data_IF_637829054526
#
_entry.id   IF_637829054526
#
_cell.length_a   1.000
_cell.length_b   1.000
_cell.length_c   1.000
_cell.angle_alpha   90.00
_cell.angle_beta   90.00
_cell.angle_gamma   90.00
#
_symmetry.space_group_name_H-M   'P 1'
#
loop_
_entity.id
_entity.type
_entity.pdbx_description
1 polymer ?
#
# COMPACT_ATOMS: atom_id res chain seq x y z
N UNK A 1 12.66 -21.20 20.74
CA UNK A 1 11.63 -21.34 19.99
C UNK A 1 10.24 -21.49 20.21
N UNK A 2 9.44 -20.57 19.91
CA UNK A 2 8.08 -21.00 19.70
C UNK A 2 7.66 -21.81 18.86
N UNK A 3 7.19 -23.02 19.41
CA UNK A 3 7.07 -24.53 18.39
C UNK A 3 6.02 -24.24 17.78
N UNK A 4 6.15 -25.10 16.88
CA UNK A 4 5.40 -25.59 15.14
C UNK A 4 4.31 -25.41 15.50
N UNK A 5 3.83 -26.34 16.53
CA UNK A 5 1.77 -26.24 16.96
C UNK A 5 1.54 -24.95 17.49
N UNK A 6 2.01 -23.84 17.96
CA UNK A 6 1.88 -22.65 18.54
C UNK A 6 1.66 -21.91 16.88
N UNK A 7 2.58 -21.97 16.01
CA UNK A 7 2.60 -21.55 15.05
C UNK A 7 1.61 -21.59 13.74
N UNK A 8 1.05 -22.91 13.27
CA UNK A 8 -0.02 -23.45 12.85
C UNK A 8 -1.24 -23.47 13.49
N UNK A 9 -1.13 -22.94 14.73
CA UNK A 9 -2.65 -22.68 15.52
C UNK A 9 -2.77 -20.77 15.70
N UNK A 10 -1.71 -20.21 15.32
CA UNK A 10 -1.84 -18.91 14.71
C UNK A 10 -2.13 -18.62 13.68
N UNK A 11 -1.89 -19.44 12.77
CA UNK A 11 -2.08 -19.36 10.99
C UNK A 11 -3.33 -20.08 10.52
N UNK A 12 -3.76 -20.66 11.58
CA UNK A 12 -5.21 -21.25 11.43
C UNK A 12 -6.46 -20.41 12.00
N UNK A 13 -5.89 -19.32 12.56
CA UNK A 13 -6.55 -17.77 13.06
C UNK A 13 -6.73 -17.01 12.03
N UNK A 14 -5.75 -16.82 11.04
CA UNK A 14 -5.24 -15.97 9.99
C UNK A 14 -6.69 -15.51 9.04
N UNK A 15 -7.22 -14.32 9.32
CA UNK A 15 -8.19 -14.09 7.68
C UNK A 15 -7.44 -14.48 6.48
N UNK A 16 -8.61 -15.09 5.50
CA UNK A 16 -8.22 -15.35 4.44
C UNK A 16 -8.69 -14.56 3.45
N UNK A 17 -8.58 -12.98 4.24
CA UNK A 17 -8.39 -12.07 3.35
C UNK A 17 -8.08 -10.93 4.34
N UNK A 18 -7.33 -9.25 4.26
CA UNK A 18 -6.89 -8.48 4.20
C UNK A 18 -7.90 -7.44 3.67
N UNK A 19 -8.51 -6.25 4.20
CA UNK A 19 -8.67 -4.74 3.53
C UNK A 19 -7.43 -3.98 4.25
N UNK A 20 -7.51 -3.41 3.07
CA UNK A 20 -6.02 -1.76 2.82
C UNK A 20 -6.55 -0.94 2.76
N UNK A 21 -6.46 0.14 3.76
CA UNK A 21 -6.97 1.40 2.62
C UNK A 21 -5.54 2.47 3.14
N UNK A 22 -5.37 3.28 2.01
CA UNK A 22 -4.95 4.44 2.15
C UNK A 22 -5.17 5.35 1.42
N UNK A 23 -4.99 7.05 2.47
CA UNK A 23 -5.84 8.12 2.41
C UNK A 23 -4.37 9.28 2.12
N UNK A 24 -4.26 10.32 1.12
CA UNK A 24 -3.63 11.18 0.60
C UNK A 24 -4.30 12.01 1.39
N UNK A 25 -3.85 12.72 2.43
CA UNK A 25 -3.77 14.32 3.40
C UNK A 25 -3.15 15.26 2.25
N UNK A 26 -1.82 15.30 2.67
CA UNK A 26 -0.69 16.69 1.71
C UNK A 26 0.71 15.92 1.38
N UNK A 27 1.42 16.49 0.58
CA UNK A 27 2.08 16.50 0.14
C UNK A 27 3.60 15.95 0.33
N UNK A 28 4.15 15.03 0.63
CA UNK A 28 5.11 14.31 1.49
C UNK A 28 6.46 14.11 0.89
N UNK A 29 6.95 15.76 0.53
CA UNK A 29 8.22 15.60 0.10
C UNK A 29 9.58 15.34 0.51
N UNK A 30 9.95 13.82 -0.11
CA UNK A 30 11.54 13.14 0.16
C UNK A 30 12.56 14.32 -0.18
N UNK A 31 13.77 14.52 0.09
CA UNK A 31 14.74 15.06 -0.35
C UNK A 31 16.28 14.49 -0.09
N UNK A 32 16.94 14.47 -1.54
CA UNK A 32 18.34 13.42 -1.31
C UNK A 32 19.49 14.42 -0.94
N UNK A 33 19.31 15.58 -0.93
CA UNK A 33 20.41 16.51 -1.20
C UNK A 33 20.49 17.35 0.31
N UNK A 34 21.47 17.44 0.89
CA UNK A 34 22.32 17.93 1.97
C UNK A 34 21.56 17.47 3.31
N UNK A 35 21.36 16.17 2.92
CA UNK A 35 21.51 14.89 3.98
C UNK A 35 23.00 14.51 4.03
N UNK A 36 23.68 15.08 5.30
CA UNK A 36 24.38 14.65 5.70
C UNK A 36 24.92 13.58 6.12
N UNK A 37 25.24 11.82 5.03
CA UNK A 37 25.13 10.67 5.16
C UNK A 37 25.53 10.26 6.41
N UNK A 38 24.29 9.63 7.47
CA UNK A 38 24.53 9.17 8.57
C UNK A 38 25.49 7.99 9.07
N UNK A 39 25.86 7.16 7.65
CA UNK A 39 26.56 5.80 7.76
C UNK A 39 27.02 5.46 6.31
N UNK A 40 27.40 4.49 6.68
CA UNK A 40 28.33 3.62 5.49
C UNK A 40 27.59 2.88 4.61
N UNK A 41 27.15 3.06 3.68
CA UNK A 41 26.62 2.00 2.81
C UNK A 41 27.19 1.05 2.48
N UNK A 42 26.70 -0.56 2.41
CA UNK A 42 25.19 -0.80 2.08
C UNK A 42 24.97 -1.46 3.83
N UNK A 43 25.47 -1.11 4.77
CA UNK A 43 25.29 -1.90 6.13
C UNK A 43 24.13 -0.76 7.17
N UNK A 44 23.98 0.21 6.47
CA UNK A 44 23.05 1.28 7.32
C UNK A 44 22.04 2.39 7.03
N UNK A 45 22.05 2.32 5.16
CA UNK A 45 20.89 2.79 4.61
C UNK A 45 19.32 2.06 5.17
N UNK A 46 19.41 1.01 5.60
CA UNK A 46 18.38 0.20 5.92
C UNK A 46 17.77 0.51 7.20
N UNK A 47 19.27 1.64 8.02
CA UNK A 47 18.12 2.36 9.28
C UNK A 47 17.17 2.68 9.34
N UNK A 48 16.69 3.45 8.23
CA UNK A 48 15.16 4.19 7.86
C UNK A 48 13.79 2.97 8.11
N UNK A 49 13.98 1.42 8.21
CA UNK A 49 13.23 0.80 8.84
C UNK A 49 13.28 0.91 10.26
N UNK A 50 14.69 0.82 11.01
CA UNK A 50 14.74 0.60 12.16
C UNK A 50 13.94 2.02 13.27
N UNK A 51 13.27 2.09 13.73
CA UNK A 51 12.30 4.05 14.02
C UNK A 51 12.97 3.76 15.40
N UNK A 52 14.32 3.94 15.68
CA UNK A 52 14.97 4.19 17.06
C UNK A 52 14.85 6.12 17.43
N UNK A 53 14.94 6.20 16.23
CA UNK A 53 15.30 8.18 15.87
C UNK A 53 14.79 8.40 14.75
N UNK A 54 13.63 8.99 14.41
CA UNK A 54 12.64 8.94 13.05
C UNK A 54 13.71 10.17 12.09
N UNK A 55 14.06 11.23 13.32
CA UNK A 55 14.68 12.28 13.11
C UNK A 55 16.08 12.57 11.69
N UNK A 56 16.70 11.44 11.64
CA UNK A 56 18.29 10.75 11.22
C UNK A 56 17.82 10.67 9.74
N UNK A 57 16.52 10.26 9.16
CA UNK A 57 16.15 10.02 8.15
C UNK A 57 15.55 10.99 7.33
N UNK A 58 15.05 11.57 7.77
CA UNK A 58 14.67 12.75 7.52
C UNK A 58 14.95 14.15 6.67
N UNK A 59 15.75 14.47 5.76
CA UNK A 59 15.53 15.91 5.70
C UNK A 59 13.95 16.88 5.77
N UNK A 60 14.35 18.12 6.42
CA UNK A 60 13.20 18.93 6.21
C UNK A 60 13.54 20.06 5.34
N UNK A 61 12.31 20.21 4.55
CA UNK A 61 12.17 20.38 2.66
C UNK A 61 12.00 22.18 2.88
N UNK A 62 12.05 22.58 4.41
CA UNK A 62 11.92 23.84 4.44
C UNK A 62 12.71 24.76 4.71
N UNK A 63 14.37 24.32 5.05
CA UNK A 63 15.13 25.16 4.93
C UNK A 63 16.38 25.86 3.87
N UNK A 64 16.26 25.79 2.51
CA UNK A 64 16.42 26.30 1.50
C UNK A 64 15.59 26.18 0.20
N UNK A 65 14.76 26.84 -0.24
CA UNK A 65 14.02 26.69 -1.61
C UNK A 65 14.49 25.35 -2.49
N UNK A 66 12.96 24.24 -2.48
CA UNK A 66 12.74 23.30 -3.45
C UNK A 66 14.27 22.78 -3.63
N UNK A 67 14.93 22.12 -3.20
CA UNK A 67 16.36 21.28 -3.61
C UNK A 67 16.36 20.24 -5.87
N UNK A 68 16.87 20.60 -6.06
CA UNK A 68 16.62 19.94 -7.58
C UNK A 68 16.47 17.87 -7.43
N UNK A 69 16.81 18.04 -5.97
CA UNK A 69 16.37 16.21 -5.74
C UNK A 69 15.22 16.00 -5.05
N UNK A 70 14.22 16.41 -4.89
CA UNK A 70 13.22 16.49 -4.20
C UNK A 70 12.15 15.47 -5.02
N UNK A 71 11.78 14.66 -4.75
CA UNK A 71 10.38 14.62 -4.99
C UNK A 71 9.26 13.52 -4.00
N UNK A 72 7.78 14.03 -4.22
CA UNK A 72 6.66 13.82 -3.29
C UNK A 72 6.83 11.97 -3.69
N UNK A 73 6.71 11.22 -1.91
CA UNK A 73 6.56 9.94 -1.92
C UNK A 73 4.89 9.96 -2.07
N UNK A 74 4.04 10.87 -2.06
CA UNK A 74 2.80 10.68 -2.17
C UNK A 74 2.14 11.77 -2.65
N UNK A 75 1.26 11.80 -3.67
CA UNK A 75 0.63 12.89 -4.46
C UNK A 75 -1.37 12.43 -4.16
N UNK A 76 -1.97 13.36 -4.72
CA UNK A 76 -3.29 13.47 -4.90
C UNK A 76 -3.69 12.15 -5.85
N UNK A 77 -2.87 11.21 -6.47
CA UNK A 77 -3.33 9.36 -6.83
C UNK A 77 -3.09 8.79 -6.00
N UNK A 78 -2.57 9.18 -4.96
CA UNK A 78 -2.23 7.80 -3.85
C UNK A 78 -3.24 7.39 -3.38
N UNK A 79 -4.42 7.51 -3.26
CA UNK A 79 -5.63 7.24 -2.54
C UNK A 79 -5.89 6.04 -2.84
N UNK A 80 -6.45 4.64 -2.21
CA UNK A 80 -6.97 3.27 -3.06
C UNK A 80 -7.23 2.71 -1.15
N UNK A 81 -8.59 2.06 -1.92
CA UNK A 81 -8.72 0.77 -1.48
C UNK A 81 -8.26 -0.75 -2.00
N UNK A 82 -7.90 -1.35 -1.19
CA UNK A 82 -7.63 -2.96 -1.56
C UNK A 82 -7.88 -3.90 -1.15
N UNK A 83 -7.80 -5.06 -1.04
CA UNK A 83 -8.19 -6.64 -1.01
C UNK A 83 -6.86 -7.80 -1.39
N UNK A 84 -6.36 -8.15 -0.19
CA UNK A 84 -5.28 -9.18 -0.57
C UNK A 84 -6.04 -10.33 0.24
N UNK A 85 -6.11 -11.27 -1.20
CA UNK A 85 -6.56 -12.21 -0.63
C UNK A 85 -5.29 -14.39 -0.73
N UNK A 86 -5.94 -14.99 0.44
CA UNK A 86 -5.29 -16.04 0.18
C UNK A 86 -5.80 -17.50 0.24
N UNK A 87 -6.96 -17.36 -0.65
CA UNK A 87 -8.27 -18.74 -0.74
C UNK A 87 -8.16 -18.64 -1.67
N UNK A 88 -8.44 -20.84 -1.68
CA UNK A 88 -8.89 -20.95 -3.12
C UNK A 88 -7.74 -21.33 -3.72
N UNK A 89 -6.29 -21.61 -3.00
CA UNK A 89 -4.97 -21.50 -3.37
C UNK A 89 -4.43 -20.15 -4.70
N UNK A 90 -5.30 -19.14 -4.21
CA UNK A 90 -4.72 -17.91 -4.89
C UNK A 90 -4.52 -16.97 -3.91
N UNK A 91 -3.22 -16.53 -4.37
CA UNK A 91 -3.09 -15.31 -3.85
C UNK A 91 -3.06 -13.55 -4.51
N UNK A 92 -4.01 -13.14 -4.12
CA UNK A 92 -4.27 -12.46 -5.01
C UNK A 92 -3.94 -10.85 -4.05
N UNK A 93 -3.99 -9.94 -5.23
CA UNK A 93 -3.99 -8.44 -4.52
C UNK A 93 -5.02 -7.78 -5.84
N UNK A 94 -5.99 -7.12 -5.11
CA UNK A 94 -6.90 -6.45 -6.32
C UNK A 94 -6.96 -4.57 -5.51
N UNK A 95 -7.00 -4.08 -5.95
CA UNK A 95 -6.66 -2.06 -5.75
C UNK A 95 -7.98 -1.71 -6.91
N UNK A 96 -8.00 -0.46 -5.97
CA UNK A 96 -8.89 0.66 -6.71
C UNK A 96 -8.56 1.77 -6.16
N UNK A 97 -7.89 2.65 -7.55
CA UNK A 97 -7.33 4.02 -6.68
C UNK A 97 -8.09 5.17 -7.37
N UNK A 98 -8.14 6.48 -6.39
CA UNK A 98 -8.95 7.34 -6.70
C UNK A 98 -8.17 8.52 -6.52
N UNK A 99 -8.35 9.62 -7.14
CA UNK A 99 -7.95 11.04 -7.50
C UNK A 99 -8.43 12.06 -6.03
N UNK A 100 -7.74 12.80 -5.14
CA UNK A 100 -7.99 12.98 -4.15
C UNK A 100 -7.04 13.81 -3.48
N UNK A 101 -7.78 14.64 -1.86
CA UNK A 101 -7.30 14.99 -0.85
C UNK A 101 -8.16 15.39 0.02
N UNK A 102 -8.00 14.29 1.34
CA UNK A 102 -8.63 14.45 2.32
C UNK A 102 -8.29 15.83 3.50
N UNK A 103 -7.42 16.69 2.92
CA UNK A 103 -7.13 18.15 3.18
C UNK A 103 -8.46 19.23 2.53
N UNK A 104 -9.10 18.70 1.25
CA UNK A 104 -9.78 19.23 0.82
C UNK A 104 -11.33 19.08 0.65
N UNK A 105 -11.46 16.95 0.68
CA UNK A 105 -12.83 16.81 1.15
C UNK A 105 -12.42 15.40 0.91
N UNK A 106 -14.06 14.78 1.23
CA UNK A 106 -13.37 13.11 1.46
C UNK A 106 -13.49 12.31 0.10
N UNK A 107 -12.78 11.52 0.21
CA UNK A 107 -12.21 10.53 -0.88
C UNK A 107 -13.05 9.53 -1.09
N UNK A 108 -14.03 9.92 -2.32
CA UNK A 108 -15.24 8.84 -2.53
C UNK A 108 -15.01 7.56 -3.67
N UNK A 109 -14.57 6.40 -3.42
CA UNK A 109 -14.06 5.26 -4.49
C UNK A 109 -14.76 5.19 -5.26
N UNK A 110 -16.26 5.52 -4.97
CA UNK A 110 -17.17 5.28 -6.62
C UNK A 110 -17.05 5.94 -7.90
N UNK A 111 -16.02 6.39 -7.69
CA UNK A 111 -14.93 7.26 -9.15
C UNK A 111 -13.63 6.53 -9.00
N UNK A 112 -13.54 5.25 -9.55
CA UNK A 112 -12.01 4.61 -9.53
C UNK A 112 -11.29 5.83 -10.64
N UNK A 113 -10.30 5.63 -10.40
CA UNK A 113 -9.13 6.26 -11.73
C UNK A 113 -8.14 5.02 -12.44
N UNK A 114 -8.04 4.25 -11.36
CA UNK A 114 -6.74 3.26 -11.46
C UNK A 114 -6.99 2.10 -11.03
N UNK A 115 -7.07 1.04 -11.31
CA UNK A 115 -6.77 -0.12 -11.06
C UNK A 115 -5.74 -1.36 -10.85
N UNK A 116 -5.40 -1.65 -9.84
CA UNK A 116 -4.27 -2.42 -9.86
C UNK A 116 -5.11 -4.41 -9.82
N UNK A 117 -4.79 -5.19 -10.66
CA UNK A 117 -5.00 -6.58 -10.30
C UNK A 117 -3.98 -7.25 -10.24
N UNK A 118 -3.11 -8.55 -9.35
CA UNK A 118 -2.07 -9.17 -9.60
C UNK A 118 -2.22 -10.34 -8.92
N UNK A 119 -1.71 -11.60 -9.67
CA UNK A 119 -1.40 -12.78 -8.78
C UNK A 119 0.00 -12.91 -8.19
N UNK A 120 -0.12 -12.56 -7.21
CA UNK A 120 1.19 -13.19 -6.24
C UNK A 120 2.01 -14.19 -5.63
N UNK A 121 1.66 -15.27 -6.45
CA UNK A 121 1.91 -16.86 -6.58
C UNK A 121 2.29 -16.27 -8.12
N UNK A 122 2.17 -15.98 -8.78
CA UNK A 122 3.10 -15.69 -10.09
C UNK A 122 4.39 -14.59 -10.14
N UNK A 123 3.48 -13.64 -9.77
CA UNK A 123 4.03 -12.18 -9.91
C UNK A 123 4.28 -11.51 -8.65
N UNK A 124 4.86 -12.01 -7.92
CA UNK A 124 5.54 -11.96 -6.75
C UNK A 124 5.79 -10.16 -6.20
N UNK A 125 6.63 -9.71 -7.44
CA UNK A 125 7.34 -8.50 -7.30
C UNK A 125 5.76 -7.25 -8.09
N UNK A 126 4.88 -8.17 -8.48
CA UNK A 126 3.76 -7.35 -9.02
C UNK A 126 4.19 -6.14 -10.07
N UNK A 127 4.83 -6.62 -11.27
CA UNK A 127 5.51 -6.26 -12.30
C UNK A 127 4.65 -6.29 -13.21
N UNK A 128 3.35 -6.97 -13.81
CA UNK A 128 2.61 -6.81 -14.77
C UNK A 128 1.06 -7.03 -13.84
N UNK A 129 0.61 -5.86 -14.10
CA UNK A 129 -1.31 -5.49 -13.92
C UNK A 129 -1.63 -5.98 -14.38
N UNK A 130 -2.98 -7.43 -13.80
CA UNK A 130 -3.82 -8.56 -14.99
C UNK A 130 -4.60 -7.17 -14.94
N UNK A 131 -4.99 -5.37 -14.87
CA UNK A 131 -5.96 -5.20 -14.94
C UNK A 131 -6.79 -4.89 -16.33
N UNK A 132 -5.51 -5.11 -16.86
CA UNK A 132 -5.55 -4.25 -18.87
C UNK A 132 -6.19 -5.59 -19.37
N UNK A 133 -6.00 -6.82 -18.50
CA UNK A 133 -6.37 -8.24 -19.85
C UNK A 133 -8.15 -8.42 -19.88
N UNK A 134 -8.61 -8.13 -20.94
CA UNK A 134 -10.12 -8.20 -20.99
C UNK A 134 -10.79 -9.42 -20.18
N UNK A 135 -10.01 -11.15 -20.56
CA UNK A 135 -10.46 -12.17 -20.12
C UNK A 135 -10.42 -11.84 -18.84
N UNK A 136 -9.84 -11.25 -17.60
CA UNK A 136 -10.18 -11.45 -16.57
C UNK A 136 -11.36 -10.28 -15.80
N UNK A 137 -12.42 -9.63 -16.47
CA UNK A 137 -13.04 -9.01 -16.28
C UNK A 137 -14.06 -9.04 -15.70
N UNK A 138 -14.81 -10.15 -15.40
CA UNK A 138 -15.61 -11.04 -14.44
C UNK A 138 -14.69 -11.75 -13.11
N UNK A 139 -13.69 -11.65 -12.95
CA UNK A 139 -12.90 -12.19 -12.16
C UNK A 139 -12.76 -10.13 -11.53
N UNK A 140 -12.50 -9.40 -12.42
CA UNK A 140 -12.14 -8.27 -11.66
C UNK A 140 -13.40 -7.48 -10.97
N UNK A 141 -14.45 -8.10 -11.57
CA UNK A 141 -16.12 -7.46 -10.99
C UNK A 141 -16.37 -8.25 -9.44
N UNK A 142 -15.96 -9.24 -9.64
CA UNK A 142 -15.84 -9.90 -8.50
C UNK A 142 -15.01 -9.40 -7.26
N UNK A 143 -13.70 -9.08 -7.44
CA UNK A 143 -12.82 -8.82 -6.80
C UNK A 143 -13.13 -6.99 -6.20
N UNK A 144 -13.61 -6.20 -7.08
CA UNK A 144 -13.91 -5.23 -7.11
C UNK A 144 -15.51 -5.13 -6.11
N UNK A 145 -16.25 -5.99 -6.32
CA UNK A 145 -17.71 -6.26 -5.10
C UNK A 145 -17.60 -6.31 -4.14
N UNK A 146 -16.06 -7.43 -3.88
CA UNK A 146 -15.65 -7.90 -2.59
C UNK A 146 -15.29 -6.72 -1.72
N UNK A 147 -14.38 -5.83 -2.74
CA UNK A 147 -13.33 -4.62 -1.97
C UNK A 147 -14.60 -3.96 -1.34
N UNK A 148 -15.71 -3.59 -2.20
CA UNK A 148 -16.54 -2.80 -1.51
C UNK A 148 -17.60 -3.16 -0.76
N UNK A 149 -17.61 -4.24 -0.39
CA UNK A 149 -18.18 -5.24 0.57
C UNK A 149 -17.13 -4.76 1.95
N UNK A 150 -15.92 -4.96 2.29
CA UNK A 150 -15.16 -4.58 3.05
C UNK A 150 -14.98 -3.18 3.48
N UNK A 151 -14.47 -2.34 2.38
CA UNK A 151 -15.18 -0.64 2.60
C UNK A 151 -16.60 -0.44 3.32
N UNK A 152 -17.58 -0.93 3.04
CA UNK A 152 -18.85 -0.54 3.81
C UNK A 152 -18.62 -1.15 5.11
N UNK A 153 -18.55 -2.54 5.58
CA UNK A 153 -18.27 -2.65 6.30
C UNK A 153 -17.11 -2.17 7.66
N UNK A 154 -16.83 -0.72 6.86
CA UNK A 154 -15.95 0.08 7.91
C UNK A 154 -15.06 -0.77 9.21
N UNK A 155 -14.71 -2.30 8.86
CA UNK A 155 -13.87 -2.89 10.77
C UNK A 155 -15.53 -3.43 11.45
N UNK A 156 -16.51 -2.82 11.16
CA UNK A 156 -17.37 -3.19 12.17
C UNK A 156 -18.20 -4.47 12.60
N UNK A 157 -18.53 -5.33 10.58
CA UNK A 157 -19.15 -6.42 10.80
C UNK A 157 -18.64 -7.13 9.46
N UNK A 158 -17.51 -7.09 9.42
CA UNK A 158 -16.64 -7.39 8.19
C UNK A 158 -16.45 -9.25 7.66
N UNK A 159 -16.80 -9.27 6.49
CA UNK A 159 -17.16 -10.76 6.56
C UNK A 159 -15.36 -11.77 6.76
#
# INVERSE_FOLDING_TARGET
ALGDASFAKFAAAWRSEVFIEHYFVALNPKCMQRCPPQGRYPNEDSACAELLTGSACWCFPWETGHPQNCYNTEDDANNFIAVRRWANNADELYAEFQRGSLASAPVDFGQTNFVEHFDLSVDPWQMRNLAADPSRAEERARLSARLREWLRCAGSSCP
#
